data_IF_383587831380
#
_entry.id   IF_383587831380
#
_cell.length_a   1.000
_cell.length_b   1.000
_cell.length_c   1.000
_cell.angle_alpha   90.00
_cell.angle_beta   90.00
_cell.angle_gamma   90.00
#
_symmetry.space_group_name_H-M   'P 1'
#
loop_
_entity.id
_entity.type
_entity.pdbx_description
1 polymer ?
#
# COMPACT_ATOMS: atom_id res chain seq x y z
N UNK A 1 -5.94 3.89 -5.96
CA UNK A 1 -7.20 3.17 -5.61
C UNK A 1 -7.05 2.64 -4.87
N UNK A 2 -8.05 2.39 -4.30
CA UNK A 2 -8.09 1.17 -3.12
C UNK A 2 -10.14 1.01 -3.55
N UNK A 3 -10.65 -0.54 -3.93
CA UNK A 3 -11.74 -0.85 -3.86
C UNK A 3 -12.03 -2.05 -2.64
N UNK A 4 -13.25 -1.43 -2.18
CA UNK A 4 -13.36 -2.50 -0.74
C UNK A 4 -15.27 -3.23 -0.99
N UNK A 5 -15.56 -3.84 -0.60
CA UNK A 5 -17.45 -4.03 -0.67
C UNK A 5 -17.95 -2.64 -1.34
N UNK A 6 -17.71 -1.83 0.34
CA UNK A 6 -18.66 -0.51 0.49
C UNK A 6 -18.04 0.37 0.00
N UNK A 7 -16.87 0.84 -0.42
CA UNK A 7 -16.09 2.20 -0.38
C UNK A 7 -15.46 1.99 -1.91
N UNK A 8 -15.46 2.72 -2.93
CA UNK A 8 -14.07 3.02 -3.54
C UNK A 8 -13.03 4.27 -3.66
N UNK A 9 -12.52 4.75 -3.30
CA UNK A 9 -11.30 5.56 -3.15
C UNK A 9 -10.34 6.18 -3.72
N UNK A 10 -9.98 6.90 -5.04
CA UNK A 10 -9.26 7.67 -5.69
C UNK A 10 -8.34 8.61 -5.12
N UNK A 11 -7.33 8.01 -5.09
CA UNK A 11 -5.68 9.09 -4.20
C UNK A 11 -5.19 9.91 -5.96
N UNK A 12 -5.81 11.14 -5.98
CA UNK A 12 -4.69 12.17 -6.76
C UNK A 12 -3.42 12.61 -5.96
N UNK A 13 -1.98 12.65 -6.29
CA UNK A 13 -1.34 13.45 -6.49
C UNK A 13 -1.21 14.88 -6.46
N UNK A 14 -1.38 15.79 -5.45
CA UNK A 14 -1.97 16.87 -5.78
C UNK A 14 -3.35 17.85 -5.72
N UNK A 15 -4.68 17.09 -5.79
CA UNK A 15 -5.51 17.50 -6.04
C UNK A 15 -6.08 16.17 -5.31
N UNK A 16 -7.76 17.20 -5.23
CA UNK A 16 -9.05 16.64 -3.84
C UNK A 16 -8.89 14.78 -4.65
N UNK A 17 -8.67 14.09 -3.60
CA UNK A 17 -9.19 12.80 -3.84
C UNK A 17 -10.82 12.18 -4.24
N UNK A 18 -11.48 11.31 -4.83
CA UNK A 18 -12.34 11.20 -4.82
C UNK A 18 -13.13 9.65 -4.29
N UNK A 19 -14.02 9.65 -3.60
CA UNK A 19 -15.05 8.67 -2.76
C UNK A 19 -16.24 8.90 -2.90
N UNK A 20 -16.59 7.28 -3.11
CA UNK A 20 -17.94 6.69 -3.68
C UNK A 20 -18.15 5.49 -2.96
N UNK A 21 -19.30 5.60 -1.96
CA UNK A 21 -20.07 4.88 -1.54
C UNK A 21 -20.62 3.69 -2.18
N UNK A 22 -20.07 2.74 -2.70
CA UNK A 22 -20.98 1.19 -3.60
C UNK A 22 -22.02 0.67 -3.29
N UNK A 23 -22.11 0.91 -2.02
CA UNK A 23 -24.04 0.35 -1.02
C UNK A 23 -24.75 1.31 -1.33
N UNK A 24 -25.01 2.43 -0.93
CA UNK A 24 -25.85 3.66 -1.39
C UNK A 24 -25.70 4.41 -2.84
N UNK A 25 -24.64 4.29 -3.61
CA UNK A 25 -24.12 4.59 -4.79
C UNK A 25 -23.18 3.52 -6.01
N UNK A 26 -24.26 2.48 -6.15
CA UNK A 26 -23.34 1.43 -6.59
C UNK A 26 -23.17 2.39 -8.35
N UNK A 27 -23.91 3.06 -9.13
CA UNK A 27 -23.50 3.77 -10.46
C UNK A 27 -22.36 4.93 -9.95
N UNK A 28 -21.65 5.12 -9.24
CA UNK A 28 -20.86 5.93 -8.51
C UNK A 28 -21.02 7.60 -8.90
N UNK A 29 -22.06 8.00 -9.09
CA UNK A 29 -22.62 9.28 -9.56
C UNK A 29 -22.25 10.22 -8.48
N UNK A 30 -22.01 9.91 -7.38
CA UNK A 30 -21.86 11.17 -6.10
C UNK A 30 -20.43 11.04 -5.36
N UNK A 31 -19.55 12.07 -5.76
CA UNK A 31 -18.50 11.88 -5.09
C UNK A 31 -18.48 12.66 -3.92
N UNK A 32 -18.30 11.71 -2.90
CA UNK A 32 -18.06 12.12 -1.53
C UNK A 32 -16.77 12.91 -1.38
N UNK A 33 -15.38 13.06 -1.92
CA UNK A 33 -14.35 13.02 -1.91
C UNK A 33 -13.86 14.44 -0.84
N UNK A 34 -14.63 15.73 -1.27
CA UNK A 34 -14.47 16.45 -0.57
C UNK A 34 -15.49 17.11 0.85
N UNK A 35 -16.40 15.93 0.94
CA UNK A 35 -16.90 15.80 2.55
C UNK A 35 -16.31 15.49 3.88
N UNK A 36 -16.44 16.40 4.51
CA UNK A 36 -16.13 16.28 5.88
C UNK A 36 -16.36 15.60 6.52
N UNK A 37 -17.37 14.70 6.24
CA UNK A 37 -18.21 13.86 7.05
C UNK A 37 -17.51 12.55 6.65
N UNK A 38 -16.93 12.42 5.58
CA UNK A 38 -16.02 11.13 5.22
C UNK A 38 -14.38 11.09 5.61
N UNK A 39 -14.39 12.34 6.23
CA UNK A 39 -12.97 12.19 6.21
C UNK A 39 -12.05 11.11 7.02
N UNK A 40 -12.71 10.32 7.72
CA UNK A 40 -12.34 9.33 8.62
C UNK A 40 -12.04 8.26 7.92
N UNK A 41 -12.79 8.15 6.31
CA UNK A 41 -13.49 7.09 5.62
C UNK A 41 -12.07 7.30 4.56
N UNK A 42 -11.80 8.49 4.32
CA UNK A 42 -10.72 8.83 3.42
C UNK A 42 -9.52 8.50 4.16
N UNK A 43 -9.20 8.93 5.03
CA UNK A 43 -8.23 8.61 5.92
C UNK A 43 -7.40 7.05 6.06
N UNK A 44 -8.32 6.22 6.36
CA UNK A 44 -8.37 4.63 6.67
C UNK A 44 -8.32 3.95 5.39
N UNK A 45 -8.97 4.62 4.28
CA UNK A 45 -8.79 4.07 2.50
C UNK A 45 -7.17 4.39 2.31
N UNK A 46 -6.77 5.47 2.43
CA UNK A 46 -5.20 6.27 2.16
C UNK A 46 -4.65 5.53 2.37
N UNK A 47 -4.91 4.97 4.20
CA UNK A 47 -3.66 4.39 4.80
C UNK A 47 -3.59 2.87 4.10
N UNK A 48 -4.69 2.20 3.58
CA UNK A 48 -4.47 0.70 3.39
C UNK A 48 -4.37 0.70 1.98
N UNK A 49 -4.49 2.10 1.18
CA UNK A 49 -3.29 2.15 -0.16
C UNK A 49 -2.45 2.10 0.34
N UNK A 50 -1.62 3.35 0.74
CA UNK A 50 -0.67 3.58 0.97
C UNK A 50 0.30 2.25 1.61
N UNK A 51 -0.18 1.39 2.56
CA UNK A 51 0.27 0.07 3.21
C UNK A 51 0.90 -0.59 2.38
N UNK A 52 -0.10 -0.64 1.59
CA UNK A 52 -0.30 -1.42 -0.22
C UNK A 52 1.01 -1.49 -0.69
N UNK A 53 1.13 -0.21 -0.82
CA UNK A 53 1.72 0.33 -2.13
C UNK A 53 3.16 -0.17 -1.53
N UNK A 54 3.70 0.22 0.23
CA UNK A 54 5.06 -0.33 0.54
C UNK A 54 5.18 -1.60 0.70
N UNK A 55 3.99 -2.52 0.99
CA UNK A 55 4.40 -3.69 1.04
C UNK A 55 4.67 -4.79 -0.44
N UNK A 56 4.42 -4.29 -1.65
CA UNK A 56 4.67 -4.49 -3.00
C UNK A 56 5.57 -5.31 -3.31
N UNK A 57 5.65 -6.34 -3.63
CA UNK A 57 6.30 -7.36 -3.74
C UNK A 57 6.96 -6.72 -5.24
N UNK A 58 8.25 -6.06 -5.31
CA UNK A 58 8.78 -5.61 -6.35
C UNK A 58 10.00 -6.36 -6.75
N UNK A 59 10.40 -7.68 -6.53
CA UNK A 59 11.22 -8.27 -6.50
C UNK A 59 10.87 -9.88 -6.81
N UNK A 60 10.50 -10.09 -7.38
CA UNK A 60 10.21 -11.44 -7.44
C UNK A 60 10.74 -12.53 -7.80
N UNK A 61 12.17 -12.46 -8.35
CA UNK A 61 13.09 -13.23 -8.73
C UNK A 61 13.69 -14.52 -7.36
N UNK A 62 13.45 -14.13 -6.34
CA UNK A 62 14.21 -14.50 -4.91
C UNK A 62 13.14 -15.34 -4.26
N UNK A 63 13.22 -16.18 -3.61
CA UNK A 63 11.61 -16.13 -2.28
C UNK A 63 12.20 -15.73 -1.07
N UNK A 64 11.47 -15.56 -0.26
CA UNK A 64 11.94 -14.91 1.34
C UNK A 64 12.63 -16.05 1.94
N UNK A 65 12.29 -17.58 1.81
CA UNK A 65 13.26 -18.15 2.42
C UNK A 65 15.09 -18.45 1.70
N UNK A 66 14.86 -18.29 0.31
CA UNK A 66 16.19 -17.91 -0.31
C UNK A 66 16.78 -17.09 -0.01
N UNK A 67 16.21 -16.08 0.42
CA UNK A 67 16.74 -14.77 0.72
C UNK A 67 17.31 -14.98 2.57
N UNK A 68 16.52 -15.49 3.02
CA UNK A 68 16.97 -16.22 4.44
C UNK A 68 17.76 -16.77 4.32
N UNK A 69 18.33 -17.82 3.42
CA UNK A 69 19.38 -18.63 3.79
C UNK A 69 20.41 -18.50 3.07
N UNK A 70 20.52 -17.12 2.29
CA UNK A 70 21.85 -16.23 2.12
C UNK A 70 22.08 -15.04 3.02
N UNK A 71 21.37 -14.35 3.79
CA UNK A 71 21.69 -12.94 4.38
C UNK A 71 22.58 -13.77 6.07
N UNK A 72 23.55 -12.87 6.04
CA UNK A 72 24.72 -13.32 7.07
C UNK A 72 26.16 -14.33 6.86
N UNK A 73 25.33 -14.95 5.66
CA UNK A 73 26.70 -15.65 4.87
C UNK A 73 27.95 -14.92 4.55
N UNK A 74 28.26 -14.01 4.52
CA UNK A 74 29.46 -12.90 4.48
C UNK A 74 30.33 -13.59 4.57
N UNK A 75 30.91 -14.06 6.21
CA UNK A 75 32.03 -14.62 6.63
C UNK A 75 33.01 -15.83 5.93
N UNK A 76 31.45 -16.36 6.23
CA UNK A 76 31.78 -18.13 5.39
C UNK A 76 32.56 -18.24 4.36
N UNK A 77 32.01 -17.27 3.40
CA UNK A 77 32.53 -17.00 2.02
C UNK A 77 33.79 -16.03 2.20
N UNK A 78 34.62 -15.99 3.40
CA UNK A 78 35.92 -14.86 3.44
C UNK A 78 35.86 -13.68 3.25
N UNK A 79 34.30 -12.80 2.94
CA UNK A 79 34.20 -11.67 3.18
C UNK A 79 34.20 -11.10 4.79
N UNK A 80 35.35 -10.60 5.37
CA UNK A 80 35.78 -10.21 6.53
C UNK A 80 35.52 -8.22 6.84
N UNK A 81 34.26 -8.41 7.36
CA UNK A 81 33.78 -6.86 7.78
C UNK A 81 34.10 -6.38 9.07
N UNK A 82 35.47 -5.39 9.77
CA UNK A 82 34.98 -5.09 11.15
C UNK A 82 36.08 -5.98 12.18
N UNK A 83 36.79 -6.58 11.40
CA UNK A 83 38.18 -7.20 12.20
C UNK A 83 39.30 -6.90 12.25
N UNK A 84 39.80 -6.12 13.28
CA UNK A 84 41.30 -5.68 13.44
C UNK A 84 42.14 -6.26 14.13
#
# INVERSE_FOLDING_TARGET
MIRTKTWKYIYYDGFTPQLFNLEEDPDEMNDLGASEIHKDIREQLFQQLFDWMRTRKLRPTLSNKEIASRTGKGKQRGYLIGVW
#
